data_IF_304507337654
#
_entry.id   IF_304507337654
#
_cell.length_a   1.000
_cell.length_b   1.000
_cell.length_c   1.000
_cell.angle_alpha   90.00
_cell.angle_beta   90.00
_cell.angle_gamma   90.00
#
_symmetry.space_group_name_H-M   'P 1'
#
loop_
_entity.id
_entity.type
_entity.pdbx_description
1 polymer ?
#
# COMPACT_ATOMS: atom_id res chain seq x y z
N UNK A 1 -7.56 9.26 -12.39
CA UNK A 1 -7.93 7.95 -11.48
C UNK A 1 -9.44 8.72 -11.14
N UNK A 2 -9.85 7.47 -11.00
CA UNK A 2 -11.08 7.20 -10.48
C UNK A 2 -10.84 6.88 -8.91
N UNK A 3 -11.94 6.59 -7.82
CA UNK A 3 -11.41 6.40 -6.52
C UNK A 3 -11.03 4.88 -6.17
N UNK A 4 -12.12 3.72 -7.15
CA UNK A 4 -11.66 2.70 -7.09
C UNK A 4 -10.45 2.53 -7.41
N UNK A 5 -9.74 3.09 -9.15
CA UNK A 5 -8.43 2.84 -9.29
C UNK A 5 -7.62 3.31 -8.30
N UNK A 6 -7.65 4.33 -7.33
CA UNK A 6 -6.57 5.20 -6.29
C UNK A 6 -6.60 4.00 -4.78
N UNK A 7 -7.79 3.23 -4.73
CA UNK A 7 -7.57 2.59 -3.33
C UNK A 7 -7.55 1.10 -3.77
N UNK A 8 -7.54 0.74 -5.18
CA UNK A 8 -7.03 -0.77 -5.28
C UNK A 8 -5.38 -0.57 -5.42
N UNK A 9 -5.10 0.52 -6.14
CA UNK A 9 -3.28 0.98 -5.94
C UNK A 9 -3.00 0.93 -4.24
N UNK A 10 -3.70 1.95 -3.55
CA UNK A 10 -3.03 2.10 -2.23
C UNK A 10 -2.88 0.47 -1.80
N UNK A 11 -4.27 -0.17 -1.76
CA UNK A 11 -4.04 -1.41 -1.00
C UNK A 11 -3.18 -2.52 -1.45
N UNK A 12 -2.25 -2.57 -3.02
CA UNK A 12 -1.02 -3.24 -3.40
C UNK A 12 0.12 -2.62 -2.51
N UNK A 13 -0.06 -1.23 -2.72
CA UNK A 13 1.36 -0.96 -2.08
C UNK A 13 1.59 -1.18 -0.55
N UNK A 14 0.65 -0.81 0.24
CA UNK A 14 -0.01 -1.51 1.52
C UNK A 14 0.92 -2.65 1.79
N UNK A 15 0.43 -4.01 0.75
CA UNK A 15 0.80 -4.89 0.56
C UNK A 15 1.94 -5.44 0.55
N UNK A 16 2.88 -4.24 -0.89
CA UNK A 16 4.28 -4.60 -0.89
C UNK A 16 5.02 -4.32 0.66
N UNK A 17 4.36 -2.94 1.15
CA UNK A 17 5.17 -2.72 2.47
C UNK A 17 5.33 -3.73 3.52
N UNK A 18 3.91 -3.95 3.87
CA UNK A 18 4.11 -4.98 4.75
C UNK A 18 4.69 -6.62 4.71
N UNK A 19 5.62 -6.77 3.02
CA UNK A 19 6.08 -7.51 2.58
C UNK A 19 7.41 -7.55 2.71
N UNK A 20 8.01 -6.63 2.48
CA UNK A 20 9.46 -5.82 2.60
C UNK A 20 9.81 -5.67 4.31
N UNK A 21 8.56 -4.77 5.17
CA UNK A 21 9.03 -4.38 6.58
C UNK A 21 9.12 -6.64 7.37
N UNK A 22 8.17 -7.41 6.97
CA UNK A 22 8.81 -8.76 7.74
C UNK A 22 9.55 -9.31 6.82
N UNK A 23 10.29 -8.76 6.29
CA UNK A 23 12.18 -9.40 5.73
C UNK A 23 12.88 -8.56 6.86
N UNK A 24 12.64 -6.99 6.55
CA UNK A 24 13.44 -6.35 7.82
C UNK A 24 13.28 -6.83 8.96
N UNK A 25 11.98 -7.27 9.59
CA UNK A 25 12.03 -8.22 11.05
C UNK A 25 11.10 -6.40 11.87
N UNK A 26 10.27 -5.92 11.04
CA UNK A 26 9.78 -5.10 11.41
C UNK A 26 8.21 -5.09 11.44
N UNK A 27 7.30 -5.41 12.74
CA UNK A 27 6.25 -5.65 12.93
C UNK A 27 5.03 -4.37 12.97
N UNK A 28 5.52 -3.23 11.59
CA UNK A 28 4.68 -1.84 12.49
C UNK A 28 3.08 -2.00 11.03
N UNK A 29 3.27 -2.23 10.12
CA UNK A 29 1.94 -2.00 8.97
C UNK A 29 1.14 -3.34 8.70
N UNK A 30 1.45 -4.37 9.74
CA UNK A 30 0.52 -5.64 9.22
C UNK A 30 -0.87 -5.05 9.57
N UNK A 31 -1.18 -4.77 10.76
CA UNK A 31 -1.94 -4.28 10.85
C UNK A 31 -3.04 -3.16 10.12
N UNK A 32 -2.39 -2.01 9.89
CA UNK A 32 -2.61 -1.25 8.98
C UNK A 32 -3.33 -2.15 7.66
N UNK A 33 -2.31 -2.27 7.16
CA UNK A 33 -2.82 -3.45 5.58
C UNK A 33 -3.98 -4.23 6.23
N UNK A 34 -3.87 -5.17 7.28
CA UNK A 34 -5.74 -5.60 7.81
C UNK A 34 -6.70 -4.63 8.01
N UNK A 35 -6.66 -3.44 8.35
CA UNK A 35 -7.44 -2.38 8.52
C UNK A 35 -7.94 -1.74 7.32
N UNK A 36 -6.67 -0.92 6.52
CA UNK A 36 -7.26 -0.83 5.21
C UNK A 36 -7.93 -1.66 4.14
N UNK A 37 -7.54 -2.94 4.15
CA UNK A 37 -7.98 -3.96 3.06
C UNK A 37 -9.51 -4.19 2.99
N UNK A 38 -9.53 -4.68 4.92
CA UNK A 38 -10.83 -4.91 4.97
C UNK A 38 -11.71 -3.68 5.16
N UNK A 39 -11.66 -2.67 5.68
CA UNK A 39 -11.81 -1.40 5.27
C UNK A 39 -12.43 -1.04 3.76
N UNK A 40 -11.61 -1.19 2.75
CA UNK A 40 -11.90 -0.94 1.50
C UNK A 40 -12.77 -2.21 0.86
N UNK A 41 -12.86 -3.66 0.98
CA UNK A 41 -13.57 -4.43 0.81
C UNK A 41 -15.25 -4.34 1.08
N UNK A 42 -15.27 -3.87 2.39
CA UNK A 42 -16.69 -3.45 3.24
C UNK A 42 -16.99 -1.98 2.03
N UNK A 43 -16.33 -0.76 1.64
CA UNK A 43 -16.58 0.33 1.35
C UNK A 43 -16.94 -0.03 -0.23
N UNK A 44 -16.20 -0.89 -0.96
CA UNK A 44 -16.41 -1.80 -2.31
C UNK A 44 -18.39 -1.58 -2.55
N UNK A 45 -18.23 -2.96 -1.36
CA UNK A 45 -19.35 -3.18 -1.40
C UNK A 45 -20.85 -2.34 -0.60
N UNK A 46 -20.07 -1.31 -0.72
CA UNK A 46 -21.37 0.05 0.11
C UNK A 46 -21.62 1.11 -1.12
N UNK A 47 -20.56 0.95 -1.49
CA UNK A 47 -20.16 2.28 -2.64
C UNK A 47 -21.32 1.83 -3.86
N UNK A 48 -22.09 3.02 -4.26
CA UNK A 48 -22.37 3.09 -5.76
C UNK A 48 -21.86 3.29 -6.70
N UNK A 49 -22.12 2.65 -7.91
CA UNK A 49 -20.85 2.95 -9.07
C UNK A 49 -20.74 4.36 -9.66
N UNK A 50 -21.51 5.33 -9.58
CA UNK A 50 -21.46 6.59 -9.43
C UNK A 50 -20.21 7.02 -8.70
N UNK A 51 -20.33 6.41 -7.12
CA UNK A 51 -19.03 7.13 -6.69
C UNK A 51 -18.11 6.62 -6.50
N UNK A 52 -18.04 5.27 -7.14
CA UNK A 52 -16.59 4.10 -7.34
C UNK A 52 -16.12 5.19 -8.76
N UNK A 53 -17.00 5.57 -9.77
CA UNK A 53 -15.80 6.89 -10.91
C UNK A 53 -15.93 8.31 -10.82
N UNK A 54 -15.84 8.56 -9.79
CA UNK A 54 -15.52 9.97 -8.54
C UNK A 54 -13.88 10.16 -9.36
N UNK A 55 -13.34 11.54 -9.70
CA UNK A 55 -12.71 11.62 -9.83
C UNK A 55 -11.94 11.99 -8.25
N UNK A 56 -10.24 11.88 -7.73
CA UNK A 56 -9.76 11.63 -6.93
C UNK A 56 -9.34 12.98 -6.63
N UNK A 57 -8.75 13.55 -5.99
CA UNK A 57 -8.27 15.18 -5.60
C UNK A 57 -6.86 14.79 -5.58
N UNK A 58 -5.86 16.14 -5.80
CA UNK A 58 -4.63 16.38 -6.23
C UNK A 58 -3.88 15.78 -4.81
N UNK A 59 -4.39 16.07 -3.66
CA UNK A 59 -3.75 15.74 -1.81
C UNK A 59 -3.82 14.07 -2.49
N UNK A 60 -5.23 12.78 -2.47
CA UNK A 60 -5.15 11.87 -3.04
C UNK A 60 -3.98 11.20 -3.69
N UNK A 61 -3.98 11.64 -4.90
CA UNK A 61 -2.90 11.77 -6.10
C UNK A 61 -1.51 11.98 -5.29
N UNK A 62 -0.99 12.83 -4.24
CA UNK A 62 -0.21 13.24 -3.92
C UNK A 62 0.74 11.93 -2.66
N UNK A 63 -0.67 11.32 -2.08
CA UNK A 63 -0.24 10.71 -1.32
C UNK A 63 -0.18 9.51 -1.87
N UNK A 64 -1.03 8.65 -3.12
CA UNK A 64 -0.37 7.60 -3.76
C UNK A 64 1.10 7.73 -3.98
N UNK A 65 1.69 8.91 -4.73
CA UNK A 65 2.87 9.04 -5.38
C UNK A 65 3.90 8.46 -3.77
N UNK A 66 3.58 9.85 -3.07
CA UNK A 66 4.14 9.44 -1.44
C UNK A 66 4.51 8.34 -0.82
N UNK A 67 3.72 7.30 -1.15
CA UNK A 67 3.16 6.01 -0.20
C UNK A 67 4.07 5.02 -1.50
N UNK A 68 4.02 5.47 -2.48
CA UNK A 68 4.79 4.37 -3.76
C UNK A 68 6.34 4.65 -3.65
N UNK A 69 6.78 6.21 -2.84
CA UNK A 69 8.23 5.88 -3.00
C UNK A 69 8.25 5.59 -2.67
N UNK A 70 7.88 5.70 -0.79
CA UNK A 70 8.18 4.79 0.73
C UNK A 70 8.12 3.57 0.16
N UNK A 71 7.56 2.41 -0.55
CA UNK A 71 7.21 1.25 -0.46
C UNK A 71 8.77 0.68 -1.50
N UNK A 72 8.89 1.43 -2.41
CA UNK A 72 10.40 1.46 -2.97
C UNK A 72 11.56 1.64 -2.53
N UNK A 73 11.58 2.29 -1.82
CA UNK A 73 12.76 2.75 -0.22
C UNK A 73 12.60 1.21 0.50
N UNK A 74 11.59 0.71 1.41
CA UNK A 74 11.26 -0.12 2.08
C UNK A 74 11.79 -1.37 1.34
N UNK A 75 11.40 -1.56 0.45
CA UNK A 75 11.64 -2.46 -0.63
C UNK A 75 13.05 -2.89 -0.70
N UNK A 76 14.01 -1.74 -1.11
CA UNK A 76 15.23 -1.88 -1.10
C UNK A 76 15.68 -1.94 -0.20
N UNK A 77 15.55 -1.36 1.05
CA UNK A 77 16.19 -2.54 2.24
C UNK A 77 16.43 -3.24 2.49
N UNK A 78 14.91 -3.83 2.15
CA UNK A 78 14.88 -5.56 2.57
C UNK A 78 15.60 -6.44 1.46
N UNK A 79 15.82 -6.03 0.28
CA UNK A 79 16.25 -6.33 -0.64
C UNK A 79 18.04 -6.18 0.06
N UNK A 80 18.80 -5.42 0.32
CA UNK A 80 19.79 -5.52 1.18
C UNK A 80 20.32 -5.94 2.40
N UNK A 81 19.53 -6.00 2.81
CA UNK A 81 19.82 -7.06 3.93
C UNK A 81 19.31 -8.21 3.94
N UNK A 82 18.30 -8.98 2.55
CA UNK A 82 18.91 -10.41 2.19
C UNK A 82 19.99 -10.70 1.89
N UNK A 83 20.89 -10.03 0.92
CA UNK A 83 22.08 -9.35 0.45
C UNK A 83 23.16 -9.82 1.11
N UNK A 84 23.11 -9.64 2.25
CA UNK A 84 23.91 -9.39 3.73
C UNK A 84 23.85 -10.65 4.31
N UNK A 85 22.72 -11.40 4.40
CA UNK A 85 22.60 -12.12 5.13
C UNK A 85 22.83 -13.93 4.34
N UNK A 86 22.84 -13.51 2.88
CA UNK A 86 23.15 -14.57 1.74
C UNK A 86 24.98 -14.43 1.49
N UNK A 87 25.72 -13.78 2.11
CA UNK A 87 26.93 -13.25 2.45
C UNK A 87 27.31 -13.85 3.39
N UNK A 88 27.18 -13.63 4.84
CA UNK A 88 27.42 -14.10 5.78
C UNK A 88 27.60 -15.70 6.19
#
# INVERSE_FOLDING_TARGET
MTYYEYAGEMQELCFKISQAQKVLGETGLYDFYYATSTGFEELRGKMSVEEADRPIDKNQEETLENTSAYVKEVQQQAAEKLGQEATA
#
